data_IF_842663896759
#
_entry.id   IF_842663896759
#
_cell.length_a   1.000
_cell.length_b   1.000
_cell.length_c   1.000
_cell.angle_alpha   90.00
_cell.angle_beta   90.00
_cell.angle_gamma   90.00
#
_symmetry.space_group_name_H-M   'P 1'
#
loop_
_entity.id
_entity.type
_entity.pdbx_description
1 polymer ?
#
# COMPACT_ATOMS: atom_id res chain seq x y z
N UNK A 1 -40.12 -18.25 23.57
CA UNK A 1 -38.84 -17.38 23.48
C UNK A 1 -37.23 -17.76 23.28
N UNK A 2 -37.49 -19.24 24.43
CA UNK A 2 -36.16 -20.11 23.65
C UNK A 2 -36.05 -20.31 22.60
N UNK A 3 -36.96 -20.77 21.52
CA UNK A 3 -36.13 -21.60 20.31
C UNK A 3 -36.20 -19.96 19.06
N UNK A 4 -36.83 -18.39 19.23
CA UNK A 4 -36.62 -17.38 18.73
C UNK A 4 -35.44 -16.48 19.55
N UNK A 5 -34.90 -17.15 20.47
CA UNK A 5 -33.24 -16.31 20.58
C UNK A 5 -32.20 -17.12 19.72
N UNK A 6 -32.69 -18.54 19.40
CA UNK A 6 -31.76 -19.77 19.24
C UNK A 6 -31.56 -18.71 17.85
N UNK A 7 -32.95 -19.05 17.36
CA UNK A 7 -32.68 -18.22 15.56
C UNK A 7 -32.02 -17.15 15.56
N UNK A 8 -32.14 -16.14 16.31
CA UNK A 8 -31.37 -14.68 16.19
C UNK A 8 -29.71 -15.02 16.17
N UNK A 9 -29.29 -15.89 17.11
CA UNK A 9 -27.55 -16.62 17.40
C UNK A 9 -27.20 -17.28 16.36
N UNK A 10 -28.20 -17.75 15.65
CA UNK A 10 -27.88 -18.87 14.19
C UNK A 10 -27.68 -17.86 13.18
N UNK A 11 -28.44 -16.54 12.80
CA UNK A 11 -28.64 -15.77 12.25
C UNK A 11 -27.38 -14.79 11.67
N UNK A 12 -27.43 -14.72 13.41
CA UNK A 12 -25.92 -13.42 13.51
C UNK A 12 -24.86 -14.48 12.96
N UNK A 13 -24.25 -15.54 13.29
CA UNK A 13 -23.07 -16.34 12.67
C UNK A 13 -23.09 -16.70 11.44
N UNK A 14 -24.01 -16.66 10.58
CA UNK A 14 -23.85 -16.62 9.26
C UNK A 14 -23.44 -15.26 8.82
N UNK A 15 -23.61 -14.15 9.17
CA UNK A 15 -22.98 -12.94 8.59
C UNK A 15 -21.83 -12.44 9.33
N UNK A 16 -20.85 -13.18 9.47
CA UNK A 16 -19.70 -12.67 9.35
C UNK A 16 -19.01 -12.45 8.43
N UNK A 17 -18.36 -11.55 7.71
CA UNK A 17 -17.97 -11.52 6.34
C UNK A 17 -16.90 -12.33 6.79
N UNK A 18 -16.77 -13.21 5.85
CA UNK A 18 -15.53 -14.20 5.50
C UNK A 18 -14.42 -12.88 5.16
N UNK A 19 -13.68 -12.25 6.20
CA UNK A 19 -12.58 -11.56 5.73
C UNK A 19 -11.25 -12.44 4.80
N UNK A 20 -11.59 -11.97 3.78
CA UNK A 20 -10.62 -12.93 2.39
C UNK A 20 -9.21 -12.33 3.08
N UNK A 21 -8.42 -13.09 4.10
CA UNK A 21 -7.03 -12.64 3.82
C UNK A 21 -6.11 -13.05 2.79
N UNK A 22 -5.92 -11.80 1.75
CA UNK A 22 -4.83 -12.19 0.38
C UNK A 22 -4.00 -12.26 0.77
N UNK A 23 -3.10 -13.18 1.23
CA UNK A 23 -1.85 -13.31 0.94
C UNK A 23 -1.47 -12.92 -0.12
N UNK A 24 -1.01 -11.66 -1.04
CA UNK A 24 -0.03 -11.49 -2.03
C UNK A 24 1.23 -12.01 -1.56
N UNK A 25 1.26 -12.86 -2.77
CA UNK A 25 2.48 -13.13 -3.36
C UNK A 25 3.51 -12.44 -3.52
N UNK A 26 4.15 -11.86 -2.70
CA UNK A 26 5.81 -10.76 -3.28
C UNK A 26 5.87 -10.41 -5.08
N UNK A 27 5.26 -9.86 -5.15
CA UNK A 27 5.39 -9.89 -6.91
C UNK A 27 6.55 -8.96 -7.22
N UNK A 28 8.00 -9.42 -7.68
CA UNK A 28 8.85 -8.87 -8.26
C UNK A 28 9.13 -7.63 -9.01
N UNK A 29 9.04 -6.65 -8.09
CA UNK A 29 9.06 -4.96 -8.87
C UNK A 29 9.67 -4.89 -10.10
N UNK A 30 9.26 -5.39 -11.05
CA UNK A 30 9.77 -5.19 -12.77
C UNK A 30 9.56 -4.44 -13.18
N UNK A 31 10.39 -2.96 -12.75
CA UNK A 31 9.50 -1.26 -13.16
C UNK A 31 11.16 -0.81 -14.03
N UNK A 32 10.66 -0.06 -15.19
CA UNK A 32 11.09 0.62 -15.94
C UNK A 32 12.08 1.79 -15.42
N UNK A 33 10.78 2.93 -14.63
CA UNK A 33 11.57 3.85 -14.00
C UNK A 33 11.39 3.43 -12.50
N UNK A 34 12.16 3.93 -11.77
CA UNK A 34 12.20 3.80 -9.83
C UNK A 34 13.14 5.09 -9.73
N UNK A 35 12.49 5.57 -8.46
CA UNK A 35 12.73 7.13 -7.90
C UNK A 35 12.92 6.52 -6.09
N UNK A 36 14.06 7.13 -5.56
CA UNK A 36 14.10 6.41 -4.12
C UNK A 36 13.25 7.80 -3.48
N UNK A 37 12.58 7.11 -2.32
CA UNK A 37 11.52 8.01 -1.62
C UNK A 37 12.30 8.00 -0.44
N UNK A 38 12.37 9.51 0.01
CA UNK A 38 12.91 9.46 1.32
C UNK A 38 11.88 9.47 2.08
N UNK A 39 11.78 8.95 3.07
CA UNK A 39 10.57 8.37 4.42
C UNK A 39 11.37 9.36 5.81
N UNK A 40 10.57 10.09 6.60
CA UNK A 40 10.40 10.98 7.31
C UNK A 40 10.80 10.46 8.47
N UNK A 41 11.46 8.88 8.49
CA UNK A 41 11.52 8.35 10.20
C UNK A 41 13.01 7.47 9.63
N UNK A 42 13.24 6.79 10.57
CA UNK A 42 14.88 6.12 10.73
C UNK A 42 13.84 4.29 10.59
N UNK A 43 14.18 4.23 9.76
CA UNK A 43 13.33 2.43 9.45
C UNK A 43 14.62 1.46 10.43
N UNK A 44 15.72 2.08 10.86
CA UNK A 44 16.37 0.82 11.35
C UNK A 44 15.80 0.45 12.94
N UNK A 45 14.43 1.37 13.16
CA UNK A 45 14.08 1.02 14.57
C UNK A 45 13.16 0.45 14.58
N UNK A 46 12.75 -0.45 15.19
CA UNK A 46 11.79 -1.72 15.40
C UNK A 46 10.38 -1.07 15.48
N UNK A 47 10.70 -0.46 16.57
CA UNK A 47 9.80 0.47 17.08
C UNK A 47 8.76 1.52 15.79
N UNK A 48 9.82 1.70 14.45
CA UNK A 48 9.04 2.27 13.19
C UNK A 48 8.18 0.95 12.19
N UNK A 49 8.35 0.02 12.65
CA UNK A 49 7.32 -1.34 11.50
C UNK A 49 5.69 -0.13 11.71
N UNK A 50 5.63 -1.11 10.88
CA UNK A 50 3.80 -0.92 10.55
C UNK A 50 3.23 0.33 11.26
N UNK A 51 4.31 1.88 11.28
CA UNK A 51 3.71 2.85 11.52
C UNK A 51 3.49 3.31 9.57
N UNK A 52 2.33 4.06 9.73
CA UNK A 52 2.15 4.90 8.83
C UNK A 52 2.92 5.77 7.93
N UNK A 53 3.44 5.67 6.68
CA UNK A 53 4.04 6.91 6.13
C UNK A 53 3.14 7.55 5.40
N UNK A 54 2.94 8.88 5.42
CA UNK A 54 2.25 10.01 4.42
C UNK A 54 3.26 10.77 3.48
N UNK A 55 2.91 11.17 2.27
CA UNK A 55 4.06 11.30 1.85
C UNK A 55 3.77 12.32 0.18
N UNK A 56 3.94 13.47 0.07
CA UNK A 56 3.80 13.99 -1.05
C UNK A 56 5.08 13.89 -2.07
N UNK A 57 4.80 12.96 -3.28
CA UNK A 57 5.93 13.03 -4.02
C UNK A 57 5.36 13.48 -5.28
N UNK A 58 6.48 14.22 -5.93
CA UNK A 58 7.09 14.71 -7.54
C UNK A 58 7.65 13.82 -7.98
N UNK A 59 7.39 13.16 -9.21
CA UNK A 59 7.79 12.36 -9.95
C UNK A 59 8.66 12.55 -11.26
N UNK A 60 10.29 12.38 -11.03
CA UNK A 60 11.17 12.18 -11.89
C UNK A 60 11.09 12.22 -13.40
N UNK A 61 9.65 11.14 -13.56
CA UNK A 61 9.45 10.58 -14.49
C UNK A 61 7.69 10.69 -14.91
N UNK A 62 7.05 11.24 -15.46
CA UNK A 62 5.56 11.10 -15.40
C UNK A 62 4.90 9.73 -15.57
N UNK A 63 4.01 9.49 -14.47
CA UNK A 63 3.81 8.26 -13.79
C UNK A 63 1.84 8.56 -14.99
N UNK A 64 1.62 7.39 -15.44
CA UNK A 64 0.77 6.67 -16.02
C UNK A 64 -0.66 6.87 -15.04
N UNK A 65 -1.75 7.43 -14.74
CA UNK A 65 -2.55 7.48 -14.10
C UNK A 65 -3.89 7.88 -14.96
N UNK A 66 -5.10 7.22 -14.54
CA UNK A 66 -6.55 7.68 -14.98
C UNK A 66 -7.25 8.42 -13.50
N UNK A 67 -6.80 7.33 -12.77
CA UNK A 67 -7.45 7.94 -11.26
C UNK A 67 -6.96 7.17 -10.43
N UNK A 68 -7.46 7.54 -8.90
CA UNK A 68 -6.71 6.85 -7.71
C UNK A 68 -6.62 5.03 -8.14
N UNK A 69 -7.62 5.00 -8.26
CA UNK A 69 -8.05 3.51 -8.16
C UNK A 69 -7.18 2.68 -9.48
N UNK A 70 -6.61 3.22 -10.73
CA UNK A 70 -6.37 2.90 -12.24
C UNK A 70 -5.04 3.90 -12.56
N UNK A 71 -3.91 3.36 -12.27
CA UNK A 71 -2.55 3.88 -12.20
C UNK A 71 -1.55 2.94 -12.19
N UNK A 72 -0.43 3.24 -12.76
CA UNK A 72 0.95 2.65 -12.59
C UNK A 72 2.12 3.15 -11.39
N UNK A 73 1.66 4.05 -10.39
CA UNK A 73 2.49 3.87 -9.28
C UNK A 73 2.48 2.70 -8.53
N UNK A 74 3.41 2.41 -7.93
CA UNK A 74 4.32 1.55 -7.01
C UNK A 74 4.68 2.11 -6.06
N UNK A 75 4.50 1.95 -4.88
CA UNK A 75 5.68 1.15 -3.83
C UNK A 75 6.60 0.40 -3.44
N UNK A 76 7.52 0.08 -3.81
CA UNK A 76 8.27 -0.72 -3.38
C UNK A 76 9.89 -1.34 -2.80
N UNK A 77 10.39 -1.89 -1.51
CA UNK A 77 11.43 -1.50 -1.12
C UNK A 77 12.32 -2.85 -1.44
N UNK A 78 13.74 -2.53 -1.28
CA UNK A 78 14.81 -3.70 -1.49
C UNK A 78 15.04 -4.43 -0.01
N UNK A 79 14.61 -5.83 0.64
CA UNK A 79 15.53 -6.16 1.22
C UNK A 79 17.06 -7.06 0.95
N UNK A 80 17.68 -6.90 0.04
CA UNK A 80 18.72 -7.36 -0.21
C UNK A 80 17.96 -8.77 -1.33
N UNK A 81 16.88 -8.80 -0.84
CA UNK A 81 16.32 -9.93 -2.27
C UNK A 81 16.09 -9.72 -3.82
N UNK A 82 15.87 -8.51 -3.98
CA UNK A 82 14.82 -7.53 -5.18
C UNK A 82 14.34 -6.86 -4.40
N UNK A 83 13.54 -5.73 -5.41
CA UNK A 83 12.21 -5.14 -4.90
C UNK A 83 11.40 -6.28 -4.70
N UNK A 84 10.43 -5.51 -3.54
CA UNK A 84 8.92 -6.25 -2.87
C UNK A 84 8.28 -4.98 -3.31
N UNK A 85 7.08 -5.13 -3.53
CA UNK A 85 6.02 -4.45 -3.92
C UNK A 85 5.01 -4.21 -2.00
N UNK A 86 5.00 -2.67 -1.55
CA UNK A 86 3.86 -2.40 -0.97
C UNK A 86 2.63 -2.30 -1.39
N UNK A 87 1.42 -2.55 -0.72
CA UNK A 87 0.49 -2.05 -0.49
C UNK A 87 0.64 -0.58 0.05
N UNK A 88 -0.02 0.32 -0.82
CA UNK A 88 -0.47 1.48 -0.37
C UNK A 88 -1.51 2.11 -1.46
N UNK A 89 -1.95 3.14 -0.81
CA UNK A 89 -3.18 3.99 -1.61
C UNK A 89 -2.23 5.74 -1.54
N UNK A 90 -2.85 5.39 -3.29
CA UNK A 90 -2.38 6.67 -3.76
C UNK A 90 -4.07 7.78 -3.97
N UNK A 91 -3.25 8.70 -3.56
CA UNK A 91 -4.16 9.71 -3.51
C UNK A 91 -3.70 11.11 -4.28
N UNK A 92 -4.76 12.42 -4.36
CA UNK A 92 -4.62 13.44 -4.89
C UNK A 92 -3.72 13.75 -6.06
N UNK A 93 -3.92 13.09 -7.10
CA UNK A 93 -3.31 13.14 -7.99
C UNK A 93 -3.08 14.35 -8.75
N UNK A 94 -1.65 14.98 -9.31
CA UNK A 94 -1.60 16.01 -9.72
C UNK A 94 -1.25 15.63 -11.37
N UNK A 95 -2.14 16.03 -12.32
CA UNK A 95 -2.35 15.74 -13.18
C UNK A 95 -1.26 16.79 -14.62
N UNK A 96 -0.55 16.69 -15.11
CA UNK A 96 -0.02 17.35 -16.24
C UNK A 96 -0.55 17.15 -18.01
N UNK A 97 -1.14 15.85 -18.34
CA UNK A 97 -2.71 15.74 -18.87
C UNK A 97 -3.33 14.82 -18.79
N UNK A 98 -3.93 13.98 -19.53
CA UNK A 98 -5.37 13.34 -19.43
C UNK A 98 -5.29 12.10 -19.01
N UNK A 99 -3.97 11.61 -19.15
CA UNK A 99 -3.30 10.29 -18.53
C UNK A 99 -2.23 10.01 -17.70
N UNK A 100 -1.66 11.46 -17.43
CA UNK A 100 0.04 11.36 -16.70
C UNK A 100 -0.60 12.27 -15.72
N UNK A 101 0.33 12.06 -14.78
CA UNK A 101 0.62 12.68 -13.36
C UNK A 101 2.05 12.96 -13.22
N UNK A 102 2.03 14.11 -12.42
CA UNK A 102 3.87 14.64 -12.14
C UNK A 102 3.53 14.33 -10.48
N UNK A 103 2.90 14.40 -10.21
CA UNK A 103 2.87 14.14 -8.91
C UNK A 103 1.52 13.72 -7.43
N UNK A 104 1.68 12.74 -6.86
CA UNK A 104 0.63 12.96 -5.72
C UNK A 104 1.17 12.52 -4.46
N UNK A 105 0.27 11.98 -3.55
CA UNK A 105 0.37 11.27 -2.05
C UNK A 105 0.29 9.52 -2.34
N UNK A 106 1.04 9.53 -1.51
CA UNK A 106 1.22 8.35 -0.69
C UNK A 106 1.30 8.07 0.69
N UNK A 107 -0.20 7.11 1.00
CA UNK A 107 0.57 6.02 2.59
C UNK A 107 0.28 4.52 2.12
N UNK A 108 1.59 4.15 3.02
CA UNK A 108 1.65 2.65 2.99
C UNK A 108 2.59 2.62 4.66
N UNK A 109 2.72 1.31 5.04
CA UNK A 109 3.50 0.96 6.32
C UNK A 109 4.75 0.08 6.02
N UNK A 110 5.24 0.89 6.73
CA UNK A 110 6.71 0.59 6.98
C UNK A 110 6.55 -1.25 7.18
N UNK A 111 7.45 -1.82 6.49
CA UNK A 111 7.20 -3.32 6.51
C UNK A 111 8.21 -3.97 8.18
N UNK A 112 7.44 -5.24 8.06
CA UNK A 112 8.59 -5.44 9.29
C UNK A 112 9.78 -5.73 8.93
N UNK A 113 10.36 -6.26 9.53
CA UNK A 113 12.39 -6.71 9.29
C UNK A 113 13.19 -5.55 8.42
N UNK A 114 12.99 -4.28 8.22
CA UNK A 114 13.88 -3.41 8.03
C UNK A 114 14.63 -2.84 8.91
N UNK A 115 15.92 -2.29 8.20
CA UNK A 115 16.99 -2.16 8.75
C UNK A 115 17.56 -1.14 8.34
N UNK A 116 17.17 -0.03 7.65
CA UNK A 116 17.54 1.41 7.21
C UNK A 116 18.65 1.39 5.89
N UNK A 117 18.35 0.38 5.18
CA UNK A 117 19.08 0.00 4.07
C UNK A 117 18.10 -0.08 2.78
N UNK A 118 16.47 -0.04 2.98
CA UNK A 118 15.69 -0.39 1.78
C UNK A 118 15.82 0.99 0.83
#
# INVERSE_FOLDING_TARGET
MKKQVLFLIVLFLVITPNVLVFKTTSTTCNLRFKQELKVPVDTSRVETWFQPVDVHVEFNHRCWARNETCHSVRVCYDDGSGLVELESQVYDLEFIDENHVKACNLVFLIPENVDGKE
#
